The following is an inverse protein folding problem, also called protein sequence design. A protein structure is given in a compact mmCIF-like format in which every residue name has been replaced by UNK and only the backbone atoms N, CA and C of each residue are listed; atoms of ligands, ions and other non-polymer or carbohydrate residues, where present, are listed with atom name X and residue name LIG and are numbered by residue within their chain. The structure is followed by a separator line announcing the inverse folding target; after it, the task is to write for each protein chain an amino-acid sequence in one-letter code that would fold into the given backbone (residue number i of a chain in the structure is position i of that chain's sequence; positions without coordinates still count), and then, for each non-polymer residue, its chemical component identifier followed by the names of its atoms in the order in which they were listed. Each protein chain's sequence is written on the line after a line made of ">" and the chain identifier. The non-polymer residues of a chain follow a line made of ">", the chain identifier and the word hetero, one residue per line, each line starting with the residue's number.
data_IF_158197233289
#
_entry.id   IF_158197233289
#
_cell.length_a   1.000
_cell.length_b   1.000
_cell.length_c   1.000
_cell.angle_alpha   90.00
_cell.angle_beta   90.00
_cell.angle_gamma   90.00
#
_symmetry.space_group_name_H-M   'P 1'
#
loop_
_entity.id
_entity.type
_entity.pdbx_description
1 polymer ?
#
# COMPACT_ATOMS: atom_id res chain seq x y z
N UNK A 1 11.79 13.63 11.80
CA UNK A 1 11.26 14.92 11.43
C UNK A 1 9.11 14.87 10.95
N UNK A 2 8.73 15.27 11.43
CA UNK A 2 7.29 15.38 11.05
C UNK A 2 7.06 15.58 9.57
N UNK A 3 6.88 14.93 9.14
CA UNK A 3 6.56 15.04 7.26
C UNK A 3 4.92 15.39 7.41
N UNK A 4 4.35 16.80 6.97
CA UNK A 4 3.42 17.56 6.70
C UNK A 4 2.41 16.61 5.73
N UNK A 5 0.98 16.55 6.19
CA UNK A 5 0.41 16.12 5.19
C UNK A 5 0.73 16.58 3.93
N UNK A 6 0.50 15.80 2.46
CA UNK A 6 0.74 16.94 1.34
C UNK A 6 -0.13 17.63 0.45
N UNK A 7 0.37 18.36 0.33
CA UNK A 7 -0.29 20.13 0.06
C UNK A 7 -0.13 20.75 -1.60
N UNK A 8 0.68 19.85 -2.24
CA UNK A 8 1.17 20.51 -3.29
C UNK A 8 2.01 19.36 -4.14
N UNK A 9 2.07 19.19 -5.92
CA UNK A 9 2.55 18.05 -6.63
C UNK A 9 4.35 18.37 -5.80
N UNK A 10 5.09 18.90 -5.58
CA UNK A 10 5.97 19.04 -5.03
C UNK A 10 6.23 17.87 -3.55
N UNK A 11 5.91 18.34 -2.81
CA UNK A 11 5.55 17.54 -1.74
C UNK A 11 5.01 16.38 -2.02
N UNK A 12 4.32 16.04 -2.99
CA UNK A 12 3.76 14.82 -3.59
C UNK A 12 5.19 13.77 -3.98
N UNK A 13 5.89 14.49 -4.64
CA UNK A 13 6.70 14.35 -5.45
C UNK A 13 7.71 13.61 -4.30
N UNK A 14 8.29 14.30 -3.55
CA UNK A 14 9.56 14.41 -2.31
C UNK A 14 8.76 13.62 -1.68
N UNK A 15 7.48 12.87 -1.40
CA UNK A 15 6.87 12.25 -0.66
C UNK A 15 7.37 10.73 -1.18
N UNK A 16 6.64 10.23 -2.99
CA UNK A 16 7.15 9.41 -3.53
C UNK A 16 8.61 8.55 -4.00
N UNK A 17 9.83 9.97 -3.63
CA UNK A 17 10.52 9.83 -3.97
C UNK A 17 11.74 9.10 -2.62
N UNK A 18 10.76 8.85 -1.30
CA UNK A 18 11.15 8.23 -0.46
C UNK A 18 11.48 7.19 -0.80
N UNK A 19 12.70 6.21 -0.19
CA UNK A 19 12.66 5.13 -0.54
C UNK A 19 13.03 4.24 1.01
N UNK A 20 11.65 3.43 0.93
CA UNK A 20 11.38 2.60 1.95
C UNK A 20 12.35 1.33 2.46
N UNK A 21 12.76 0.81 1.06
CA UNK A 21 14.01 -0.15 1.11
C UNK A 21 14.99 -0.59 0.07
N UNK A 22 15.78 -1.71 -0.33
CA UNK A 22 16.47 -1.48 -1.46
C UNK A 22 15.80 -1.42 -2.75
N UNK A 23 14.67 -2.23 -3.05
CA UNK A 23 13.96 -1.91 -4.41
C UNK A 23 12.71 -1.18 -3.97
N UNK A 24 11.88 -1.16 -3.36
CA UNK A 24 10.81 0.08 -3.05
C UNK A 24 11.11 1.56 -2.76
N UNK A 25 10.11 2.12 -3.46
CA UNK A 25 9.66 3.65 -2.94
C UNK A 25 8.39 3.97 -2.42
N UNK A 26 8.02 4.83 -1.88
CA UNK A 26 6.56 5.36 -1.34
C UNK A 26 5.67 5.15 -2.65
N UNK A 27 6.01 5.87 -3.80
CA UNK A 27 5.25 5.36 -5.12
C UNK A 27 4.21 4.35 -5.15
N UNK A 28 5.58 3.59 -5.19
CA UNK A 28 4.88 1.98 -5.46
C UNK A 28 3.54 1.56 -4.78
N UNK A 29 3.21 2.34 -3.71
CA UNK A 29 2.54 1.91 -2.74
C UNK A 29 1.18 3.23 -2.61
N UNK A 30 0.78 4.01 -3.49
CA UNK A 30 0.17 5.02 -3.66
C UNK A 30 -1.18 4.83 -4.52
N UNK A 31 -1.19 4.07 -5.38
CA UNK A 31 -1.57 4.27 -6.42
C UNK A 31 -2.97 3.13 -5.95
N UNK A 32 -4.21 3.44 -6.39
CA UNK A 32 -5.28 2.85 -6.26
C UNK A 32 -6.56 3.16 -7.24
N UNK A 33 -7.35 1.90 -7.83
CA UNK A 33 -7.94 2.72 -9.31
C UNK A 33 -9.42 3.31 -8.73
N UNK A 34 -9.61 3.16 -7.23
CA UNK A 34 -10.86 4.38 -6.70
C UNK A 34 -10.68 5.55 -6.54
N UNK A 35 -9.72 5.92 -6.31
CA UNK A 35 -8.81 7.04 -6.27
C UNK A 35 -9.00 7.79 -7.82
N UNK A 36 -8.17 7.36 -8.58
CA UNK A 36 -8.32 7.69 -9.82
C UNK A 36 -9.69 7.81 -10.51
N UNK A 37 -10.58 6.59 -10.38
CA UNK A 37 -11.59 6.88 -10.76
C UNK A 37 -12.68 7.85 -10.49
N UNK A 38 -12.96 8.44 -9.13
CA UNK A 38 -13.83 9.15 -8.51
C UNK A 38 -12.52 10.58 -8.10
N UNK A 39 -11.45 10.55 -8.96
CA UNK A 39 -10.91 11.93 -8.63
C UNK A 39 -10.82 12.21 -7.33
N UNK A 40 -10.04 10.93 -6.03
CA UNK A 40 -9.96 11.57 -4.94
C UNK A 40 -8.71 11.23 -4.63
N UNK A 41 -7.65 12.61 -4.08
CA UNK A 41 -6.28 12.20 -3.49
C UNK A 41 -6.12 10.85 -2.59
N UNK A 42 -5.05 9.89 -3.18
CA UNK A 42 -4.86 8.59 -2.31
C UNK A 42 -3.57 9.25 -1.38
N UNK A 43 -3.53 9.96 -0.60
CA UNK A 43 -2.34 10.46 0.25
C UNK A 43 -2.45 10.19 1.91
N UNK A 44 -1.20 9.57 2.36
CA UNK A 44 -1.54 9.97 3.62
C UNK A 44 -1.54 11.65 4.21
N UNK A 45 -2.32 11.01 5.84
CA UNK A 45 -2.59 11.89 6.70
C UNK A 45 -1.58 12.20 7.53
N UNK A 46 -0.73 11.54 7.80
CA UNK A 46 0.33 10.83 8.74
C UNK A 46 1.50 10.69 8.01
N UNK A 47 2.03 11.00 7.08
CA UNK A 47 3.33 10.40 5.89
C UNK A 47 4.32 9.76 6.27
N UNK A 48 5.10 10.53 7.76
CA UNK A 48 5.90 10.14 8.66
C UNK A 48 5.40 8.42 8.82
N UNK A 49 4.24 8.26 9.17
CA UNK A 49 3.77 7.45 10.17
C UNK A 49 3.40 6.00 8.89
N UNK A 50 2.94 6.51 7.64
CA UNK A 50 2.78 5.33 6.43
C UNK A 50 4.20 5.24 6.23
N UNK A 51 5.39 6.13 6.36
CA UNK A 51 6.97 5.76 5.44
C UNK A 51 7.32 4.51 6.94
N UNK A 52 6.97 4.85 8.04
CA UNK A 52 7.92 4.08 8.67
C UNK A 52 7.07 2.32 8.75
N UNK A 53 5.62 2.94 8.23
CA UNK A 53 4.85 1.14 8.46
C UNK A 53 5.29 0.44 7.30
N UNK A 54 5.48 1.20 6.10
CA UNK A 54 5.86 0.79 5.01
C UNK A 54 7.23 0.79 4.79
N UNK A 55 8.01 1.36 5.26
CA UNK A 55 9.56 0.74 5.01
C UNK A 55 9.40 -0.23 6.42
N UNK A 56 8.47 -0.82 7.26
CA UNK A 56 8.93 -2.00 7.80
C UNK A 56 8.17 -3.22 6.99
N UNK A 57 7.53 -2.93 6.44
CA UNK A 57 6.28 -3.92 5.20
C UNK A 57 7.28 -4.53 4.31
N UNK A 58 8.10 -3.27 3.56
CA UNK A 58 9.17 -3.34 2.80
C UNK A 58 9.95 -4.85 3.07
N UNK A 59 10.73 -4.00 4.45
CA UNK A 59 12.22 -5.02 4.80
C UNK A 59 11.78 -6.15 5.79
N UNK A 60 10.53 -6.48 5.93
CA UNK A 60 10.50 -7.44 6.71
C UNK A 60 9.87 -8.52 5.97
N UNK A 61 9.22 -8.29 4.93
CA UNK A 61 8.04 -9.40 4.27
C UNK A 61 8.21 -9.14 2.40
N UNK A 62 8.38 -7.49 2.03
CA UNK A 62 8.78 -7.88 0.38
C UNK A 62 9.55 -8.17 -0.13
N UNK A 63 10.67 -7.38 0.38
CA UNK A 63 12.33 -7.66 0.03
C UNK A 63 12.07 -9.55 0.11
N UNK A 64 12.57 -10.35 1.47
CA UNK A 64 12.43 -11.73 1.77
C UNK A 64 11.20 -12.26 -0.01
N UNK A 65 10.30 -11.60 0.18
CA UNK A 65 9.57 -12.31 -1.07
C UNK A 65 9.82 -12.88 -2.14
N UNK A 66 10.59 -10.91 -2.43
CA UNK A 66 10.92 -10.94 -3.88
C UNK A 66 12.40 -11.33 -4.33
N UNK A 67 13.36 -11.15 -3.00
CA UNK A 67 15.13 -12.16 -3.09
C UNK A 67 14.19 -13.78 -3.43
N UNK A 68 12.95 -14.35 -2.64
CA UNK A 68 12.79 -16.15 -3.49
C UNK A 68 12.06 -16.22 -4.65
N UNK A 69 11.59 -15.14 -4.69
CA UNK A 69 10.48 -15.34 -6.13
C UNK A 69 10.86 -14.27 -7.80
N UNK A 70 11.74 -13.63 -7.55
CA UNK A 70 11.90 -12.50 -8.01
C UNK A 70 11.07 -11.44 -7.87
N UNK A 71 11.08 -10.38 -8.92
CA UNK A 71 10.33 -8.98 -9.11
C UNK A 71 8.52 -9.70 -8.71
N UNK A 72 7.81 -8.98 -7.94
CA UNK A 72 6.87 -8.78 -7.16
C UNK A 72 6.39 -7.84 -7.97
N UNK A 73 4.72 -7.48 -8.13
CA UNK A 73 4.32 -6.39 -8.54
C UNK A 73 2.88 -5.78 -7.53
N UNK A 74 2.99 -4.92 -7.49
CA UNK A 74 1.77 -4.51 -6.34
C UNK A 74 1.00 -3.99 -6.79
N UNK A 75 -0.46 -4.69 -6.13
CA UNK A 75 -1.57 -4.73 -6.93
C UNK A 75 -2.33 -3.59 -6.06
N UNK A 76 -1.93 -3.83 -4.95
CA UNK A 76 -2.96 -2.48 -3.82
C UNK A 76 -2.50 -2.49 -2.78
N UNK A 77 -2.08 -1.28 -2.01
CA UNK A 77 -1.46 -0.94 -1.04
C UNK A 77 -1.95 -0.02 0.17
N UNK A 78 -1.35 1.39 0.27
CA UNK A 78 -1.65 2.04 0.89
C UNK A 78 -3.31 3.24 0.58
N UNK A 79 -4.24 3.06 1.44
CA UNK A 79 -5.00 3.81 0.79
C UNK A 79 -5.51 4.72 1.71
N UNK A 80 -5.42 6.35 1.50
CA UNK A 80 -5.94 7.11 2.74
C UNK A 80 -7.61 6.72 2.99
N UNK A 81 -7.57 7.58 4.40
CA UNK A 81 -8.86 7.33 5.06
C UNK A 81 -10.69 7.60 3.72
N UNK A 82 -10.13 8.75 3.32
CA UNK A 82 -11.27 8.93 2.32
C UNK A 82 -11.56 8.07 0.96
N UNK A 83 -10.49 7.83 0.35
CA UNK A 83 -10.51 6.62 -0.37
C UNK A 83 -11.23 5.58 -0.19
N UNK A 84 -10.90 4.92 1.16
CA UNK A 84 -11.15 3.77 1.98
C UNK A 84 -12.81 3.76 2.04
N UNK A 85 -12.82 5.10 2.54
CA UNK A 85 -14.52 5.72 3.01
C UNK A 85 -15.35 5.21 1.87
N UNK A 86 -15.15 5.48 0.79
CA UNK A 86 -15.68 6.01 -0.76
C UNK A 86 -16.16 4.84 -1.18
N UNK A 87 -14.99 3.77 -1.53
CA UNK A 87 -14.97 2.70 -1.39
C UNK A 87 -15.53 1.65 -0.81
N UNK A 88 -15.79 1.91 0.68
CA UNK A 88 -16.61 1.00 1.09
C UNK A 88 -18.35 1.47 0.85
N UNK A 89 -18.06 2.66 0.98
CA UNK A 89 -19.97 3.30 0.68
C UNK A 89 -20.48 2.96 -0.59
N UNK A 90 -19.49 2.89 -1.53
CA UNK A 90 -19.36 2.25 -3.08
C UNK A 90 -19.24 0.87 -3.44
N UNK A 91 -19.40 0.25 -2.24
CA UNK A 91 -19.24 -1.26 -2.55
C UNK A 91 -17.66 -2.24 -3.13
N UNK A 92 -16.42 -1.06 -3.03
CA UNK A 92 -15.76 -1.91 -4.36
C UNK A 92 -14.85 -2.71 -3.15
N UNK A 93 -15.40 -3.52 -2.33
CA UNK A 93 -14.50 -4.26 -2.02
C UNK A 93 -13.20 -4.17 -0.70
N UNK A 94 -13.69 -2.65 0.11
CA UNK A 94 -13.29 -1.99 1.14
C UNK A 94 -14.22 -2.28 2.13
N UNK A 95 -13.44 -2.61 3.33
CA UNK A 95 -14.31 -2.92 4.92
C UNK A 95 -14.50 -1.21 4.94
N UNK A 96 -14.70 -1.59 6.39
CA UNK A 96 -14.64 0.42 7.14
C UNK A 96 -13.52 0.62 7.08
N UNK A 97 -12.49 2.00 8.39
CA UNK A 97 -12.18 2.53 8.25
C UNK A 97 -11.28 1.92 9.43
N UNK A 98 -12.13 1.51 10.23
CA UNK A 98 -11.64 1.05 11.67
C UNK A 98 -11.34 -0.29 11.66
N UNK A 99 -11.63 -0.95 10.67
CA UNK A 99 -11.07 -2.55 9.91
C UNK A 99 -9.92 -2.35 9.17
N UNK A 100 -9.43 -1.50 8.59
CA UNK A 100 -8.67 -0.76 7.66
C UNK A 100 -7.37 -0.28 8.36
N UNK A 101 -7.00 0.25 9.48
CA UNK A 101 -6.11 0.71 9.86
C UNK A 101 -5.40 -0.38 10.96
N UNK A 102 -4.06 -0.03 10.62
CA UNK A 102 -2.73 -0.99 10.89
C UNK A 102 -3.23 -2.25 9.79
N UNK A 103 -3.83 -1.76 8.04
CA UNK A 103 -3.73 -2.77 7.02
C UNK A 103 -3.71 -1.83 6.01
N UNK A 104 -4.78 -1.80 5.43
CA UNK A 104 -4.74 -1.29 3.80
C UNK A 104 -4.69 0.62 4.08
N UNK A 105 -4.96 1.17 5.67
CA UNK A 105 -5.02 2.80 6.17
C UNK A 105 -3.93 2.65 6.95
N UNK A 106 -2.12 2.41 6.74
CA UNK A 106 -0.74 2.70 7.10
C UNK A 106 -0.44 3.86 8.04
N UNK A 107 -0.80 4.92 8.09
CA UNK A 107 -0.95 5.78 9.28
C UNK A 107 -1.93 5.99 9.74
N UNK A 108 -2.59 5.07 10.18
CA UNK A 108 -3.68 5.04 11.60
C UNK A 108 -3.57 3.74 12.61
N UNK A 109 -3.01 3.55 13.67
CA UNK A 109 -3.09 2.41 14.76
C UNK A 109 -4.77 1.76 14.78
N UNK A 110 -4.90 0.64 14.87
CA UNK A 110 -5.66 -0.29 15.57
C UNK A 110 -5.65 -0.74 17.09
N UNK A 111 -6.09 -1.96 18.04
CA UNK A 111 -5.54 -2.08 19.19
C UNK A 111 -4.83 -2.88 19.03
N UNK A 112 -3.90 -3.21 18.44
CA UNK A 112 -2.62 -3.64 18.43
C UNK A 112 -1.38 -2.97 17.65
N UNK A 113 -1.78 -1.72 17.64
CA UNK A 113 -0.41 -0.71 16.77
C UNK A 113 -0.79 -0.56 15.62
N UNK A 114 0.22 -0.34 14.97
CA UNK A 114 0.78 -0.06 13.39
C UNK A 114 1.19 -0.62 12.75
N UNK A 115 0.71 -1.23 11.90
CA UNK A 115 0.92 -2.03 10.34
C UNK A 115 0.38 -1.80 8.98
N UNK A 116 0.89 -2.24 7.80
CA UNK A 116 0.73 -1.94 6.93
C UNK A 116 0.80 -3.39 5.87
N UNK A 117 0.10 -3.04 5.28
CA UNK A 117 -0.73 -4.49 4.10
C UNK A 117 -0.17 -4.13 2.35
N UNK A 118 0.09 -5.38 1.68
CA UNK A 118 0.21 -5.06 0.18
C UNK A 118 -0.63 -6.36 -0.02
N UNK A 119 -1.42 -6.00 -1.92
CA UNK A 119 -1.87 -6.92 -2.28
C UNK A 119 -0.73 -7.25 -3.05
N UNK A 120 -0.35 -8.39 -3.15
CA UNK A 120 0.61 -8.70 -4.43
C UNK A 120 0.34 -9.33 -5.43
N UNK A 121 0.82 -9.68 -6.60
CA UNK A 121 1.28 -10.80 -7.73
C UNK A 121 2.61 -11.04 -7.69
N UNK A 122 2.63 -12.54 -7.63
CA UNK A 122 4.05 -12.77 -7.94
C UNK A 122 4.23 -13.34 -9.46
N UNK A 123 4.71 -12.92 -10.48
CA UNK A 123 5.03 -13.49 -11.43
C UNK A 123 5.37 -14.33 -11.89
N UNK A 124 5.97 -15.09 -11.54
CA UNK A 124 7.23 -16.43 -11.89
C UNK A 124 6.04 -17.33 -11.18
N UNK A 125 5.46 -17.06 -10.61
CA UNK A 125 3.67 -18.53 -10.40
C UNK A 125 2.87 -18.28 -11.48
N UNK A 126 2.73 -17.53 -12.24
CA UNK A 126 1.51 -17.29 -13.28
C UNK A 126 1.34 -18.53 -14.10
N UNK A 127 2.37 -18.82 -14.88
CA UNK A 127 2.75 -19.66 -15.70
C UNK A 127 1.88 -21.06 -15.13
N UNK A 128 2.41 -21.43 -13.58
CA UNK A 128 2.46 -22.88 -12.74
C UNK A 128 0.53 -22.37 -12.59
N UNK A 129 0.12 -21.34 -12.41
CA UNK A 129 -0.96 -21.39 -11.88
C UNK A 129 -2.07 -21.76 -13.37
N UNK A 130 -1.55 -21.13 -13.80
CA UNK A 130 -2.54 -21.63 -15.48
C UNK A 130 -2.28 -22.75 -15.76
N UNK A 131 -1.30 -23.32 -15.77
CA UNK A 131 -1.38 -25.36 -16.33
C UNK A 131 -2.21 -25.92 -15.32
N UNK A 132 -2.17 -26.09 -13.61
CA UNK A 132 -3.00 -26.39 -13.12
C UNK A 132 -3.59 -25.41 -11.74
N UNK A 133 -4.66 -25.32 -11.70
CA UNK A 133 -5.32 -24.92 -10.28
C UNK A 133 -5.13 -25.30 -9.78
N UNK A 134 -4.85 -26.88 -9.35
CA UNK A 134 -4.77 -27.58 -7.87
C UNK A 134 -3.71 -27.65 -7.75
N UNK A 135 -2.48 -27.17 -7.80
CA UNK A 135 -0.99 -27.52 -7.53
C UNK A 135 -0.94 -25.97 -7.33
N UNK A 136 -0.89 -25.62 -5.70
CA UNK A 136 -0.54 -24.91 -5.33
C UNK A 136 0.24 -25.23 -3.77
#
# INVERSE_FOLDING_TARGET
>A
MIIKKVSSIAKLEDLGRIQLSKSFFMRDFLYSEIANWYGVPNFPDYPDIAIRTGTELCKQLLEPIQEKFGRIAIRSAYRSPSVNQLGNEKGHNCASNEKNFASHIWDYPDEKGYGATACIVIPSFLELYEKDQTTW
#
